data_IF_035300350077
#
_entry.id   IF_035300350077
#
_cell.length_a   1.000
_cell.length_b   1.000
_cell.length_c   1.000
_cell.angle_alpha   90.00
_cell.angle_beta   90.00
_cell.angle_gamma   90.00
#
_symmetry.space_group_name_H-M   'P 1'
#
loop_
_entity.id
_entity.type
_entity.pdbx_description
1 polymer ?
#
# COMPACT_ATOMS: atom_id res chain seq x y z
N UNK A 1 19.39 4.97 18.25
CA UNK A 1 18.68 5.03 18.08
C UNK A 1 18.42 5.28 17.75
N UNK A 2 17.43 5.16 17.54
CA UNK A 2 16.83 5.48 17.10
C UNK A 2 15.84 5.33 16.88
N UNK A 3 15.87 5.43 17.03
CA UNK A 3 14.84 6.19 17.12
C UNK A 3 14.53 6.06 16.21
N UNK A 4 13.86 6.30 16.15
CA UNK A 4 13.21 6.69 16.18
C UNK A 4 12.45 6.36 15.51
N UNK A 5 12.31 6.07 14.95
CA UNK A 5 11.10 6.14 14.84
C UNK A 5 10.26 5.89 14.83
N UNK A 6 10.35 5.50 15.17
CA UNK A 6 8.91 5.61 16.01
C UNK A 6 8.09 6.45 15.62
N UNK A 7 9.00 7.88 15.40
CA UNK A 7 7.87 8.02 15.30
C UNK A 7 7.51 8.10 13.85
N UNK A 8 6.60 7.75 13.53
CA UNK A 8 6.05 7.22 12.59
C UNK A 8 5.10 8.26 12.51
N UNK A 9 4.76 9.15 10.93
CA UNK A 9 4.22 10.46 11.04
C UNK A 9 2.62 9.84 10.90
N UNK A 10 2.12 11.09 11.87
CA UNK A 10 0.63 10.70 11.70
C UNK A 10 -0.64 10.55 10.81
N UNK A 11 0.32 10.55 9.61
CA UNK A 11 -0.60 10.22 8.04
C UNK A 11 0.04 9.01 7.85
N UNK A 12 0.56 8.14 8.93
CA UNK A 12 0.46 6.29 8.06
C UNK A 12 0.19 5.96 8.91
N UNK A 13 -0.60 4.71 8.56
CA UNK A 13 -1.30 3.49 9.46
C UNK A 13 -0.63 2.25 9.14
N UNK A 14 -0.69 1.18 10.11
CA UNK A 14 -0.60 -0.06 9.61
C UNK A 14 -2.20 -0.96 9.41
N UNK A 15 -2.06 -2.13 8.42
CA UNK A 15 -2.63 -2.66 8.23
C UNK A 15 -2.68 -4.04 7.78
N UNK A 16 -2.88 -5.41 8.60
CA UNK A 16 -2.05 -6.49 8.35
C UNK A 16 -2.55 -6.67 6.97
N UNK A 17 -1.62 -7.62 6.21
CA UNK A 17 -1.93 -8.35 5.14
C UNK A 17 -1.82 -10.02 5.02
N UNK A 18 -2.03 -10.39 4.40
CA UNK A 18 -2.01 -11.59 4.08
C UNK A 18 -1.04 -11.98 3.30
N UNK A 19 -0.22 -13.48 4.15
CA UNK A 19 1.29 -13.34 3.50
C UNK A 19 1.07 -13.53 1.98
N UNK A 20 0.40 -14.18 1.62
CA UNK A 20 0.24 -14.73 -0.12
C UNK A 20 0.14 -12.91 -0.89
N UNK A 21 -0.83 -12.28 -0.25
CA UNK A 21 -1.28 -10.87 -0.86
C UNK A 21 0.35 -10.20 -0.38
N UNK A 22 0.89 -10.07 0.53
CA UNK A 22 2.11 -9.62 0.72
C UNK A 22 2.80 -9.97 -0.68
N UNK A 23 2.58 -11.15 -0.97
CA UNK A 23 4.18 -11.16 -2.07
C UNK A 23 3.90 -11.20 -3.12
N UNK A 24 2.30 -11.17 -3.06
CA UNK A 24 1.52 -10.48 -4.71
C UNK A 24 2.23 -9.23 -5.06
N UNK A 25 2.08 -8.56 -3.68
CA UNK A 25 2.18 -6.89 -3.73
C UNK A 25 3.66 -6.87 -4.03
N UNK A 26 4.79 -7.51 -3.42
CA UNK A 26 5.99 -7.48 -3.57
C UNK A 26 6.53 -7.47 -5.01
N UNK A 27 6.03 -8.49 -5.66
CA UNK A 27 6.03 -9.15 -6.84
C UNK A 27 5.34 -7.37 -7.90
N UNK A 28 4.41 -7.20 -7.55
CA UNK A 28 4.15 -6.09 -8.60
C UNK A 28 4.56 -4.77 -8.12
N UNK A 29 5.15 -4.37 -7.13
CA UNK A 29 6.25 -3.23 -7.10
C UNK A 29 7.53 -3.68 -7.86
N UNK A 30 7.97 -4.52 -7.44
CA UNK A 30 9.21 -4.92 -8.55
C UNK A 30 8.87 -4.33 -9.95
N UNK A 31 8.10 -5.18 -10.00
CA UNK A 31 7.71 -4.95 -11.50
C UNK A 31 7.19 -3.67 -12.53
N UNK A 32 6.98 -2.69 -11.84
CA UNK A 32 6.71 -1.21 -11.70
C UNK A 32 7.75 -0.49 -10.88
N UNK A 33 8.93 -1.40 -10.65
CA UNK A 33 10.25 -0.39 -9.74
C UNK A 33 9.57 1.07 -8.68
N UNK A 34 8.36 0.44 -8.00
CA UNK A 34 8.00 1.09 -7.07
C UNK A 34 7.96 0.67 -5.55
N UNK A 35 7.96 0.69 -4.37
CA UNK A 35 8.21 1.09 -3.38
C UNK A 35 7.19 0.22 -3.02
N UNK A 36 6.92 -0.66 -1.80
CA UNK A 36 5.60 -1.59 -1.57
C UNK A 36 4.48 -0.68 -1.12
N UNK A 37 4.75 0.43 -0.67
CA UNK A 37 4.07 1.23 0.37
C UNK A 37 3.47 2.19 -1.19
N UNK A 38 4.29 2.54 -1.95
CA UNK A 38 3.50 3.44 -3.36
C UNK A 38 2.82 2.30 -3.85
N UNK A 39 3.18 1.52 -4.13
CA UNK A 39 2.47 0.36 -4.98
C UNK A 39 0.75 -0.07 -4.79
N UNK A 40 0.80 -0.30 -3.08
CA UNK A 40 -0.24 -0.13 -2.57
C UNK A 40 -1.23 0.78 -2.88
N UNK A 41 -0.84 2.25 -2.29
CA UNK A 41 -1.36 3.36 -3.09
C UNK A 41 -2.22 3.49 -4.15
N UNK A 42 -1.31 3.12 -5.20
CA UNK A 42 -1.40 2.64 -6.53
C UNK A 42 -3.05 2.09 -6.72
N UNK A 43 -2.57 1.38 -6.43
CA UNK A 43 -4.15 -0.06 -6.45
C UNK A 43 -5.30 0.27 -5.54
N UNK A 44 -4.80 1.46 -4.52
CA UNK A 44 -6.30 1.14 -3.65
C UNK A 44 -6.90 2.55 -4.41
N UNK A 45 -5.60 3.28 -4.83
CA UNK A 45 -6.77 4.56 -5.67
C UNK A 45 -7.64 4.38 -6.56
N UNK A 46 -6.45 3.24 -7.44
CA UNK A 46 -7.33 2.64 -8.45
C UNK A 46 -9.08 1.84 -7.87
N UNK A 47 -8.51 0.87 -7.28
CA UNK A 47 -10.11 0.47 -6.82
C UNK A 47 -10.61 1.07 -6.41
N UNK A 48 -10.40 2.34 -5.62
CA UNK A 48 -10.98 3.36 -4.91
C UNK A 48 -12.34 3.66 -6.22
N UNK A 49 -11.49 4.58 -7.06
CA UNK A 49 -11.77 5.30 -8.06
C UNK A 49 -13.35 4.44 -8.91
N UNK A 50 -12.69 3.27 -9.23
CA UNK A 50 -13.44 1.89 -10.15
C UNK A 50 -14.68 2.01 -9.50
N UNK A 51 -14.61 1.83 -7.88
CA UNK A 51 -15.78 1.88 -7.03
C UNK A 51 -16.76 2.50 -6.88
N UNK A 52 -16.23 3.86 -7.00
CA UNK A 52 -16.62 5.28 -6.79
C UNK A 52 -17.33 5.41 -7.58
N UNK A 53 -17.16 4.87 -9.22
CA UNK A 53 -17.92 5.25 -10.72
C UNK A 53 -19.12 3.75 -10.30
N UNK A 54 -18.90 2.95 -10.23
CA UNK A 54 -19.66 1.79 -10.18
C UNK A 54 -20.64 1.91 -9.20
N UNK A 55 -20.35 3.01 -7.92
CA UNK A 55 -21.48 2.40 -6.85
C UNK A 55 -22.62 3.81 -7.66
N UNK A 56 -23.00 3.96 -8.37
CA UNK A 56 -23.97 5.53 -8.59
C UNK A 56 -25.02 4.79 -9.53
#
# INVERSE_FOLDING_TARGET
MQKTPTKQPPKFRNVAVLLEDHARLHTLAEEEQRSMARQLSVLIRKAYDDGAKNDT
#
